data_IF_729600007816
#
_entry.id   IF_729600007816
#
_cell.length_a   1.000
_cell.length_b   1.000
_cell.length_c   1.000
_cell.angle_alpha   90.00
_cell.angle_beta   90.00
_cell.angle_gamma   90.00
#
_symmetry.space_group_name_H-M   'P 1'
#
loop_
_entity.id
_entity.type
_entity.pdbx_description
1 polymer ?
#
# COMPACT_ATOMS: atom_id res chain seq x y z
N UNK A 1 -9.34 -6.08 24.19
CA UNK A 1 -9.64 -6.17 22.33
C UNK A 1 -8.60 -6.58 21.53
N UNK A 2 -7.78 -7.70 21.92
CA UNK A 2 -6.61 -8.15 21.58
C UNK A 2 -6.34 -9.66 22.19
N UNK A 3 -7.28 -10.43 22.33
CA UNK A 3 -7.00 -11.80 22.79
C UNK A 3 -6.80 -12.94 21.48
N UNK A 4 -7.91 -12.69 20.43
CA UNK A 4 -8.22 -13.02 19.35
C UNK A 4 -6.54 -13.37 18.50
N UNK A 5 -6.18 -11.81 18.29
CA UNK A 5 -4.68 -11.73 17.85
C UNK A 5 -3.77 -12.71 18.97
N UNK A 6 -3.81 -12.39 19.63
CA UNK A 6 -2.27 -12.52 20.59
C UNK A 6 -2.32 -14.09 21.03
N UNK A 7 -3.69 -14.68 21.33
CA UNK A 7 -3.79 -16.32 21.08
C UNK A 7 -3.00 -16.65 19.25
N UNK A 8 -3.43 -15.99 18.36
CA UNK A 8 -3.36 -16.36 17.07
C UNK A 8 -1.88 -16.51 16.97
N UNK A 9 -0.76 -15.15 17.79
CA UNK A 9 0.17 -15.12 17.43
C UNK A 9 1.23 -16.03 18.39
N UNK A 10 1.04 -16.53 19.87
CA UNK A 10 1.14 -17.06 20.34
C UNK A 10 1.77 -18.59 20.03
N UNK A 11 -0.18 -18.96 19.23
CA UNK A 11 0.16 -20.28 18.44
C UNK A 11 1.60 -20.09 17.29
N UNK A 12 1.36 -19.19 16.34
CA UNK A 12 2.11 -19.63 15.46
C UNK A 12 3.71 -19.04 16.26
N UNK A 13 4.03 -18.52 16.90
CA UNK A 13 5.17 -18.75 17.89
C UNK A 13 5.74 -20.29 18.49
N UNK A 14 4.93 -20.88 18.61
CA UNK A 14 4.71 -22.51 19.26
C UNK A 14 4.85 -23.12 18.09
N UNK A 15 4.73 -23.20 16.78
CA UNK A 15 5.22 -24.17 15.83
C UNK A 15 6.74 -24.29 15.39
N UNK A 16 7.53 -22.43 15.85
CA UNK A 16 8.51 -22.67 15.66
C UNK A 16 9.26 -22.08 16.65
N UNK A 17 9.32 -22.97 17.75
CA UNK A 17 9.85 -23.08 19.30
C UNK A 17 11.01 -22.36 18.85
N UNK A 18 11.46 -21.30 19.12
CA UNK A 18 13.42 -20.84 19.64
C UNK A 18 14.04 -21.37 20.46
N UNK A 19 14.11 -22.82 20.01
CA UNK A 19 14.74 -23.89 21.10
C UNK A 19 16.39 -23.65 20.30
N UNK A 20 16.85 -22.49 21.29
CA UNK A 20 18.59 -22.68 21.18
C UNK A 20 19.21 -20.92 21.47
N UNK A 21 20.66 -21.16 21.91
CA UNK A 21 20.60 -19.66 21.66
C UNK A 21 21.41 -19.67 19.81
N UNK A 22 20.85 -18.42 19.56
CA UNK A 22 20.90 -18.44 18.44
C UNK A 22 22.80 -17.93 18.06
N UNK A 23 23.46 -19.06 17.53
CA UNK A 23 24.93 -18.83 17.63
C UNK A 23 25.57 -17.32 17.14
N UNK A 24 24.56 -16.29 16.34
CA UNK A 24 24.07 -15.18 15.98
C UNK A 24 23.48 -14.30 16.65
N UNK A 25 23.79 -13.40 17.00
CA UNK A 25 22.41 -12.24 17.20
C UNK A 25 21.82 -12.28 16.19
N UNK A 26 20.46 -11.99 16.76
CA UNK A 26 19.37 -11.76 15.75
C UNK A 26 19.87 -10.26 15.58
N UNK A 27 19.00 -9.78 14.12
CA UNK A 27 18.34 -8.64 13.66
C UNK A 27 17.22 -7.84 13.74
N UNK A 28 16.87 -7.23 14.43
CA UNK A 28 15.82 -6.14 14.47
C UNK A 28 15.35 -5.19 13.17
N UNK A 29 14.06 -5.33 12.95
CA UNK A 29 13.59 -4.87 11.82
C UNK A 29 11.90 -4.12 12.12
N UNK A 30 12.01 -2.82 12.08
CA UNK A 30 10.91 -2.54 12.53
C UNK A 30 10.01 -2.29 11.33
N UNK A 31 8.97 -2.72 11.45
CA UNK A 31 8.01 -2.35 9.82
C UNK A 31 7.08 -1.94 9.52
N UNK A 32 6.99 -0.51 9.35
CA UNK A 32 5.83 0.53 9.03
C UNK A 32 4.10 -0.45 8.69
N UNK A 33 3.31 0.09 9.38
CA UNK A 33 2.12 -0.51 9.01
C UNK A 33 1.86 -0.68 7.29
N UNK A 34 2.29 0.30 6.73
CA UNK A 34 2.18 0.41 4.74
C UNK A 34 3.28 -0.13 4.20
N UNK A 35 3.99 -1.06 4.68
CA UNK A 35 5.51 -2.21 4.60
C UNK A 35 5.60 -3.89 4.62
N UNK A 36 4.21 -4.15 4.25
CA UNK A 36 3.54 -5.53 5.47
C UNK A 36 3.31 -6.31 4.36
N UNK A 37 4.73 -6.55 3.15
CA UNK A 37 5.17 -7.64 2.78
C UNK A 37 6.43 -8.69 3.30
N UNK A 38 6.57 -10.01 2.66
CA UNK A 38 7.08 -11.27 2.62
C UNK A 38 7.63 -11.55 1.74
N UNK A 39 7.52 -10.34 0.38
CA UNK A 39 8.32 -10.40 -1.07
C UNK A 39 9.75 -9.57 -1.39
N UNK A 40 9.79 -8.34 -0.47
CA UNK A 40 11.07 -7.56 -0.50
C UNK A 40 11.03 -6.85 0.75
N UNK A 41 12.16 -6.58 0.83
CA UNK A 41 12.44 -5.57 1.86
C UNK A 41 13.89 -6.54 2.72
N UNK A 42 14.58 -5.82 3.51
CA UNK A 42 15.74 -6.49 4.13
C UNK A 42 15.72 -7.34 4.97
N UNK A 43 14.69 -7.82 5.66
CA UNK A 43 14.24 -9.03 6.52
C UNK A 43 13.63 -10.11 5.48
N UNK A 44 13.65 -10.28 4.04
CA UNK A 44 13.83 -11.12 3.11
C UNK A 44 14.84 -11.75 2.99
N UNK A 45 16.19 -11.54 3.77
CA UNK A 45 17.63 -11.68 3.22
C UNK A 45 17.96 -12.47 5.09
N UNK A 46 17.30 -12.46 5.45
CA UNK A 46 17.54 -12.84 6.92
C UNK A 46 16.98 -13.99 7.51
N UNK A 47 17.77 -14.86 7.59
CA UNK A 47 17.45 -16.74 8.45
C UNK A 47 16.14 -16.45 9.33
N UNK A 48 14.93 -17.11 9.58
CA UNK A 48 13.84 -16.68 10.26
C UNK A 48 14.09 -16.90 11.28
N UNK A 49 15.30 -17.98 12.10
CA UNK A 49 15.44 -17.99 13.78
C UNK A 49 16.41 -16.25 13.83
N UNK A 50 16.59 -15.75 12.78
CA UNK A 50 17.97 -14.70 13.29
C UNK A 50 17.04 -13.28 13.35
N UNK A 51 15.83 -13.66 12.62
CA UNK A 51 14.55 -12.38 12.30
C UNK A 51 14.22 -12.30 13.36
N UNK A 52 14.20 -10.78 13.98
CA UNK A 52 13.41 -10.20 14.29
C UNK A 52 12.32 -8.87 13.95
N UNK A 53 10.91 -8.90 14.23
CA UNK A 53 10.33 -7.92 13.47
C UNK A 53 9.36 -7.21 14.77
N UNK A 54 9.24 -5.53 14.28
CA UNK A 54 8.75 -5.08 15.77
C UNK A 54 7.41 -4.33 14.45
N UNK A 55 6.47 -4.43 15.24
CA UNK A 55 5.15 -3.84 14.91
C UNK A 55 4.63 -2.84 15.95
N UNK A 56 4.48 -1.16 15.43
CA UNK A 56 3.50 -0.55 16.55
C UNK A 56 2.35 -0.49 16.01
N UNK A 57 1.10 -0.68 16.56
CA UNK A 57 -0.38 -0.17 16.91
C UNK A 57 -0.48 1.25 17.37
N UNK A 58 -0.39 2.02 16.89
CA UNK A 58 -0.73 3.40 17.73
C UNK A 58 -2.04 4.02 17.55
N UNK A 59 -2.64 4.15 18.51
CA UNK A 59 -3.82 4.79 18.85
C UNK A 59 -3.87 6.23 18.45
N UNK A 60 -3.10 6.42 18.90
CA UNK A 60 -2.62 7.93 18.80
C UNK A 60 -2.41 8.72 17.39
N UNK A 61 -2.12 7.88 15.97
CA UNK A 61 -2.12 7.97 14.78
C UNK A 61 -3.58 7.93 14.31
N UNK A 62 -4.27 7.13 14.46
CA UNK A 62 -5.97 6.69 14.08
C UNK A 62 -6.24 7.95 14.73
N UNK A 63 -6.21 8.52 15.65
CA UNK A 63 -7.26 9.49 16.76
C UNK A 63 -6.91 10.82 15.81
N UNK A 64 -5.52 10.81 15.26
CA UNK A 64 -4.94 12.17 14.90
C UNK A 64 -5.62 13.08 13.97
N UNK A 65 -6.51 12.18 13.20
CA UNK A 65 -7.38 12.89 11.99
C UNK A 65 -8.67 11.81 12.35
N UNK A 66 -10.34 12.02 11.31
CA UNK A 66 -11.13 11.07 11.31
C UNK A 66 -10.71 9.71 10.15
N UNK A 67 -10.04 8.78 10.00
CA UNK A 67 -9.81 8.49 8.92
C UNK A 67 -10.87 7.56 8.78
N UNK A 68 -11.03 7.50 7.44
CA UNK A 68 -12.47 6.25 7.00
C UNK A 68 -12.38 4.97 7.88
N UNK A 69 -13.97 4.19 8.35
CA UNK A 69 -13.53 3.23 9.15
C UNK A 69 -13.03 2.16 8.58
N UNK A 70 -13.66 2.05 7.46
CA UNK A 70 -13.08 0.71 6.58
C UNK A 70 -11.50 0.98 6.51
N UNK A 71 -10.79 2.00 6.31
CA UNK A 71 -9.61 2.05 6.08
C UNK A 71 -8.69 1.26 7.60
N UNK A 72 -8.80 1.92 8.34
CA UNK A 72 -8.46 1.56 10.02
C UNK A 72 -8.58 0.16 9.66
N UNK A 73 -9.83 -0.39 9.54
CA UNK A 73 -9.80 -2.13 9.43
C UNK A 73 -8.74 -2.61 8.65
N UNK A 74 -8.31 -2.25 7.62
CA UNK A 74 -7.37 -2.78 6.36
C UNK A 74 -6.33 -2.75 7.14
N UNK A 75 -5.73 -1.86 7.61
CA UNK A 75 -4.94 -1.42 8.20
C UNK A 75 -4.10 -2.51 9.55
N UNK A 76 -5.12 -1.88 10.31
CA UNK A 76 -5.26 -2.93 11.53
C UNK A 76 -5.08 -4.45 11.57
N UNK A 77 -6.50 -4.92 10.60
CA UNK A 77 -6.50 -5.77 10.36
C UNK A 77 -4.84 -7.12 9.45
N UNK A 78 -4.89 -5.90 8.91
CA UNK A 78 -3.46 -6.41 8.01
C UNK A 78 -2.17 -6.60 8.91
N UNK A 79 -2.12 -5.47 9.32
CA UNK A 79 -0.34 -5.59 10.27
C UNK A 79 -0.67 -7.03 11.30
N UNK A 80 -1.80 -7.00 11.71
CA UNK A 80 -1.57 -8.37 13.09
C UNK A 80 -2.11 -9.65 12.10
N UNK A 81 -2.65 -9.47 11.08
CA UNK A 81 -2.19 -10.97 9.80
C UNK A 81 -1.08 -11.16 9.69
N UNK A 82 -0.25 -9.99 9.53
CA UNK A 82 1.26 -9.99 8.89
C UNK A 82 2.20 -10.43 10.04
N UNK A 83 2.05 -10.02 10.95
CA UNK A 83 2.75 -10.16 12.31
C UNK A 83 2.57 -11.91 12.20
N UNK A 84 1.21 -12.51 12.53
CA UNK A 84 1.14 -14.00 12.37
C UNK A 84 1.68 -14.56 11.77
N UNK A 85 1.48 -14.26 10.90
CA UNK A 85 2.02 -14.59 9.12
C UNK A 85 3.52 -14.82 8.80
N UNK A 86 4.36 -14.11 9.41
CA UNK A 86 5.53 -13.84 9.69
C UNK A 86 6.28 -14.73 10.90
N UNK A 87 5.57 -14.54 12.06
CA UNK A 87 5.63 -15.64 13.02
C UNK A 87 5.60 -17.13 12.92
N UNK A 88 5.02 -17.72 11.99
CA UNK A 88 4.43 -18.93 11.41
C UNK A 88 5.57 -19.11 10.25
N UNK A 89 6.71 -18.03 9.63
CA UNK A 89 7.60 -18.25 8.89
C UNK A 89 8.62 -18.37 9.76
N UNK A 90 8.62 -18.38 10.81
CA UNK A 90 9.86 -18.86 12.09
C UNK A 90 10.28 -17.24 12.49
N UNK A 91 10.09 -16.22 12.18
CA UNK A 91 10.27 -14.52 12.92
C UNK A 91 10.02 -14.28 14.19
N UNK A 92 10.85 -13.74 14.85
CA UNK A 92 10.46 -13.36 16.13
C UNK A 92 9.54 -11.79 16.32
N UNK A 93 8.49 -11.97 16.76
CA UNK A 93 7.49 -10.81 16.80
C UNK A 93 8.04 -10.00 18.12
N UNK A 94 7.81 -8.79 17.93
CA UNK A 94 7.45 -7.52 18.76
C UNK A 94 6.59 -6.84 18.51
N UNK A 95 5.40 -7.03 19.04
CA UNK A 95 4.22 -6.26 18.77
C UNK A 95 3.74 -5.05 19.99
N UNK A 96 3.51 -4.08 19.32
CA UNK A 96 3.39 -2.96 20.32
C UNK A 96 2.22 -2.46 20.21
N UNK A 97 0.99 -2.52 20.80
CA UNK A 97 0.25 -1.67 21.14
C UNK A 97 -0.07 -0.21 21.78
N UNK A 98 -0.23 0.51 21.50
CA UNK A 98 0.14 2.07 22.79
C UNK A 98 -0.82 3.27 22.36
N UNK A 99 -0.98 3.71 22.99
CA UNK A 99 -1.39 5.37 22.59
C UNK A 99 -0.48 6.43 22.51
N UNK A 100 0.75 6.14 22.16
CA UNK A 100 2.15 6.98 22.28
C UNK A 100 2.18 6.98 20.70
N UNK A 101 2.90 8.29 20.02
CA UNK A 101 3.76 8.17 18.77
C UNK A 101 4.44 7.30 18.67
N UNK A 102 4.88 7.34 17.38
CA UNK A 102 6.19 5.96 17.08
C UNK A 102 7.21 6.07 17.73
N UNK A 103 7.80 6.81 17.35
CA UNK A 103 9.10 7.06 18.47
C UNK A 103 9.15 6.83 19.50
N UNK A 104 8.42 7.16 21.02
CA UNK A 104 8.61 6.66 22.27
C UNK A 104 8.44 5.20 22.41
N UNK A 105 7.87 4.42 21.35
CA UNK A 105 7.52 3.22 21.72
C UNK A 105 8.68 2.32 21.10
N UNK A 106 9.23 2.81 20.11
CA UNK A 106 10.21 2.02 19.38
C UNK A 106 12.03 2.59 20.14
N UNK A 107 11.37 3.73 20.76
CA UNK A 107 12.72 4.18 22.12
C UNK A 107 12.94 2.87 22.88
N UNK A 108 11.78 2.52 23.38
CA UNK A 108 11.82 1.48 24.73
C UNK A 108 12.05 0.11 23.97
N UNK A 109 11.74 -0.01 22.48
CA UNK A 109 11.85 -1.24 21.58
C UNK A 109 13.95 -1.42 21.55
N UNK A 110 14.12 -0.17 20.87
CA UNK A 110 15.76 -0.28 20.84
C UNK A 110 16.46 -0.45 22.29
N UNK A 111 16.07 0.31 23.76
CA UNK A 111 16.54 -0.13 25.14
C UNK A 111 16.65 -1.65 25.35
N UNK A 112 15.34 -2.35 24.71
CA UNK A 112 15.10 -3.92 24.82
C UNK A 112 16.26 -4.48 23.92
N UNK A 113 16.39 -4.43 22.67
CA UNK A 113 16.55 -5.32 21.59
C UNK A 113 18.01 -4.81 20.83
N UNK A 114 18.37 -3.04 21.37
CA UNK A 114 19.35 -2.74 20.64
C UNK A 114 19.13 -1.65 19.35
N UNK A 115 19.81 -1.27 18.44
CA UNK A 115 19.46 -0.39 17.07
C UNK A 115 18.65 -1.58 15.98
N UNK A 116 17.88 -0.69 15.55
CA UNK A 116 17.07 -1.21 14.56
C UNK A 116 17.26 -1.03 13.23
N UNK A 117 16.70 -1.44 12.45
CA UNK A 117 16.38 -0.93 10.42
C UNK A 117 15.08 -1.39 10.29
N UNK A 118 14.94 0.03 9.37
CA UNK A 118 13.90 -0.15 8.60
C UNK A 118 14.01 0.36 7.30
N UNK A 119 12.88 0.15 6.64
CA UNK A 119 12.29 1.03 4.89
C UNK A 119 12.19 2.17 5.10
N UNK A 120 12.59 3.10 4.47
CA UNK A 120 12.24 4.40 4.30
C UNK A 120 10.69 4.38 4.14
N UNK A 121 10.18 5.32 5.13
CA UNK A 121 8.54 5.22 5.19
C UNK A 121 8.18 6.17 4.14
N UNK A 122 6.92 5.77 3.93
CA UNK A 122 6.56 6.34 2.05
C UNK A 122 6.34 7.74 2.56
N UNK A 123 5.03 7.86 4.18
CA UNK A 123 4.82 9.15 4.67
C UNK A 123 5.80 9.59 5.57
N UNK A 124 5.67 11.21 5.22
CA UNK A 124 6.59 12.33 5.44
C UNK A 124 6.33 12.47 7.35
N UNK A 125 4.97 12.43 7.93
CA UNK A 125 4.78 12.78 8.65
C UNK A 125 5.63 11.31 10.45
N UNK A 126 5.60 9.88 9.46
CA UNK A 126 6.29 8.98 9.94
C UNK A 126 7.84 9.43 9.92
N UNK A 127 8.25 9.85 8.97
CA UNK A 127 9.98 10.15 8.95
C UNK A 127 10.06 11.32 9.94
N UNK A 128 8.94 12.07 10.11
CA UNK A 128 9.21 12.80 10.78
C UNK A 128 9.69 12.80 12.61
N UNK A 129 8.81 11.82 12.62
CA UNK A 129 8.05 11.55 14.49
C UNK A 129 9.63 10.76 14.65
N UNK A 130 10.58 9.81 13.69
CA UNK A 130 11.15 9.06 13.75
C UNK A 130 12.71 9.75 13.83
N UNK A 131 12.72 11.08 13.30
CA UNK A 131 13.72 11.82 12.79
C UNK A 131 14.82 11.77 14.14
N UNK A 132 14.58 11.81 15.16
CA UNK A 132 15.83 12.09 16.42
C UNK A 132 16.45 10.62 16.21
N UNK A 133 15.39 9.70 16.59
CA UNK A 133 16.24 7.61 16.54
C UNK A 133 17.21 7.49 15.25
N UNK A 134 16.44 8.50 14.03
CA UNK A 134 17.53 7.85 12.96
C UNK A 134 18.99 8.94 13.29
N UNK A 135 19.14 9.96 13.93
CA UNK A 135 20.14 11.03 14.14
C UNK A 135 21.23 10.13 15.29
N UNK A 136 20.66 9.57 15.86
CA UNK A 136 20.76 9.03 17.48
C UNK A 136 21.50 7.10 16.99
N UNK A 137 21.15 7.31 15.33
CA UNK A 137 21.99 5.63 15.21
C UNK A 137 21.31 4.92 15.40
N UNK A 138 20.00 4.78 16.46
CA UNK A 138 18.69 4.15 17.09
C UNK A 138 18.03 3.23 15.63
N UNK A 139 18.26 3.46 14.93
CA UNK A 139 17.08 2.92 13.71
C UNK A 139 17.81 3.81 12.57
N UNK A 140 18.18 2.43 11.52
CA UNK A 140 18.93 2.53 10.82
C UNK A 140 17.74 2.64 9.67
N UNK A 141 17.89 3.25 8.22
CA UNK A 141 16.67 3.84 7.30
C UNK A 141 17.82 3.46 6.00
N UNK A 142 16.77 2.16 5.91
CA UNK A 142 17.47 1.14 4.05
C UNK A 142 16.14 2.16 3.31
N UNK A 143 16.89 2.18 1.90
CA UNK A 143 15.98 2.48 0.96
C UNK A 143 14.62 0.93 0.67
N UNK A 144 13.41 1.92 0.03
CA UNK A 144 12.36 1.19 0.47
C UNK A 144 12.51 0.79 -1.33
N UNK A 145 11.94 -0.98 -0.82
CA UNK A 145 12.36 -1.60 -2.33
C UNK A 145 11.20 -2.10 -3.04
N UNK A 146 10.10 -1.65 -2.61
CA UNK A 146 8.18 -1.90 -3.41
C UNK A 146 8.17 -0.77 -4.14
N UNK A 147 9.48 -0.40 -5.05
CA UNK A 147 8.93 0.98 -6.44
C UNK A 147 9.79 0.30 -7.25
N UNK A 148 9.23 0.18 -8.47
CA UNK A 148 9.43 -0.41 -9.59
C UNK A 148 11.03 0.32 -10.38
N UNK A 149 10.52 2.00 -10.08
CA UNK A 149 11.38 2.81 -10.54
C UNK A 149 12.40 3.36 -9.43
N UNK A 150 13.83 3.46 -10.18
CA UNK A 150 14.45 4.92 -9.10
C UNK A 150 14.81 6.11 -9.20
N UNK A 151 15.11 7.03 -8.23
CA UNK A 151 15.46 8.31 -8.27
C UNK A 151 15.87 9.00 -9.64
N UNK A 152 17.26 7.93 -9.96
CA UNK A 152 17.94 8.00 -11.55
C UNK A 152 17.29 8.68 -12.43
N UNK A 153 16.35 7.63 -12.65
CA UNK A 153 15.72 7.08 -13.41
C UNK A 153 14.31 8.36 -14.25
N UNK A 154 13.95 8.93 -12.88
CA UNK A 154 13.27 10.05 -12.73
C UNK A 154 13.92 11.31 -12.77
N UNK A 155 15.20 11.82 -12.25
CA UNK A 155 16.01 12.44 -12.84
C UNK A 155 16.20 12.63 -14.39
N UNK A 156 16.55 11.30 -15.24
CA UNK A 156 16.85 11.40 -16.08
C UNK A 156 15.53 11.94 -17.16
N UNK A 157 14.36 10.88 -17.13
CA UNK A 157 13.21 11.34 -17.34
C UNK A 157 12.52 13.16 -17.92
N UNK A 158 12.86 13.68 -16.07
CA UNK A 158 12.36 14.94 -15.70
C UNK A 158 13.50 15.45 -14.79
N UNK A 159 13.95 15.90 -15.35
CA UNK A 159 15.75 17.11 -14.71
C UNK A 159 14.60 18.56 -13.94
N UNK A 160 14.14 18.71 -14.59
CA UNK A 160 13.25 19.95 -13.84
C UNK A 160 11.97 20.34 -14.15
N UNK A 161 11.10 20.77 -13.25
CA UNK A 161 9.70 21.37 -13.56
C UNK A 161 9.41 22.05 -14.35
N UNK A 162 8.08 21.77 -15.47
CA UNK A 162 6.86 21.23 -14.90
C UNK A 162 7.51 19.99 -15.48
N UNK A 163 7.01 18.90 -14.45
CA UNK A 163 7.35 17.43 -14.57
C UNK A 163 6.12 16.89 -15.05
N UNK A 164 6.33 15.60 -16.05
CA UNK A 164 5.03 15.51 -17.02
C UNK A 164 5.08 14.22 -16.83
N UNK A 165 4.22 13.20 -16.01
CA UNK A 165 3.99 12.03 -16.30
C UNK A 165 4.28 11.08 -17.33
N UNK A 166 4.25 11.75 -18.44
CA UNK A 166 3.97 11.32 -19.84
C UNK A 166 5.39 11.24 -20.46
N UNK A 167 6.63 11.75 -20.06
CA UNK A 167 7.96 12.15 -20.01
C UNK A 167 8.55 10.79 -19.21
N UNK A 168 8.26 10.93 -18.28
CA UNK A 168 8.83 10.00 -16.75
C UNK A 168 8.57 8.83 -18.18
N UNK A 169 7.11 8.36 -18.14
CA UNK A 169 6.46 7.09 -18.15
C UNK A 169 7.70 6.16 -19.59
N UNK A 170 7.42 7.45 -20.80
CA UNK A 170 8.35 6.83 -21.90
C UNK A 170 9.60 6.40 -21.34
N UNK A 171 10.28 7.35 -20.80
CA UNK A 171 11.27 6.83 -20.53
C UNK A 171 11.71 5.77 -19.56
N UNK A 172 10.68 5.06 -18.31
CA UNK A 172 10.79 4.33 -18.24
C UNK A 172 10.36 2.92 -18.39
N UNK A 173 9.55 3.57 -19.98
CA UNK A 173 9.66 1.85 -20.73
C UNK A 173 10.40 1.57 -21.83
N UNK A 174 11.04 2.90 -22.01
CA UNK A 174 12.35 2.24 -23.03
C UNK A 174 13.45 2.20 -22.27
N UNK A 175 13.81 2.27 -20.72
CA UNK A 175 14.74 1.74 -19.90
C UNK A 175 14.77 0.29 -19.76
N UNK A 176 13.36 -0.32 -19.40
CA UNK A 176 13.36 -1.58 -19.01
C UNK A 176 12.33 -2.50 -20.04
N UNK A 177 11.97 -2.16 -21.21
CA UNK A 177 11.55 -2.97 -22.15
C UNK A 177 10.23 -3.30 -22.02
N UNK A 178 9.82 -3.00 -21.15
CA UNK A 178 8.37 -3.32 -20.81
C UNK A 178 7.36 -2.50 -21.76
N UNK A 179 6.74 -3.63 -22.18
CA UNK A 179 5.63 -3.61 -23.64
C UNK A 179 6.76 -2.86 -25.16
N UNK A 180 7.96 -3.24 -24.70
CA UNK A 180 8.60 -2.99 -25.83
C UNK A 180 8.88 -4.08 -26.68
N UNK A 181 8.96 -4.34 -27.89
CA UNK A 181 9.84 -5.18 -28.97
C UNK A 181 11.05 -4.87 -29.58
N UNK A 182 11.64 -5.88 -28.91
CA UNK A 182 13.81 -6.26 -29.47
C UNK A 182 14.00 -5.49 -27.87
N UNK A 183 15.39 -5.55 -27.98
CA UNK A 183 16.06 -5.39 -27.29
C UNK A 183 16.60 -3.55 -26.90
N UNK A 184 16.40 -3.18 -25.74
CA UNK A 184 16.41 -1.89 -25.56
C UNK A 184 17.62 -1.08 -26.00
N UNK A 185 17.31 0.16 -26.82
CA UNK A 185 15.22 0.98 -26.89
C UNK A 185 14.80 0.12 -27.92
N UNK A 186 13.89 -0.57 -27.73
CA UNK A 186 13.25 -1.63 -28.57
C UNK A 186 11.75 -0.63 -28.90
N UNK A 187 11.40 -0.97 -30.18
CA UNK A 187 9.97 -0.34 -30.75
C UNK A 187 9.00 -0.56 -29.59
N UNK A 188 7.81 0.57 -29.39
CA UNK A 188 6.84 0.23 -28.89
C UNK A 188 6.39 -0.71 -29.21
N UNK A 189 5.56 -1.87 -28.29
CA UNK A 189 4.53 -2.88 -28.48
C UNK A 189 3.13 -2.09 -29.55
N UNK A 190 2.63 -2.82 -30.23
CA UNK A 190 1.80 -2.31 -30.87
C UNK A 190 1.65 -1.11 -31.42
N UNK A 191 2.96 -0.19 -31.44
CA UNK A 191 3.29 0.70 -32.35
C UNK A 191 2.85 2.22 -31.53
N UNK A 192 2.37 2.30 -30.57
CA UNK A 192 2.15 2.92 -30.09
C UNK A 192 2.94 3.04 -28.36
N UNK A 193 3.34 4.32 -27.46
CA UNK A 193 3.71 3.99 -26.30
C UNK A 193 2.63 4.42 -25.30
N UNK A 194 1.32 4.83 -26.11
CA UNK A 194 0.07 4.92 -25.18
C UNK A 194 -0.93 4.63 -26.00
N UNK A 195 -2.01 3.99 -24.96
CA UNK A 195 -3.29 3.60 -25.72
C UNK A 195 -4.82 4.44 -25.04
N UNK A 196 -4.33 5.82 -24.41
CA UNK A 196 -5.38 6.09 -23.58
C UNK A 196 -6.26 6.47 -24.54
N UNK A 197 -6.19 7.01 -25.42
CA UNK A 197 -7.20 7.82 -26.42
C UNK A 197 -8.41 6.83 -26.64
N UNK A 198 -7.77 5.29 -26.34
CA UNK A 198 -8.30 4.43 -26.83
C UNK A 198 -9.76 3.95 -25.59
N UNK A 199 -9.40 4.35 -24.61
CA UNK A 199 -9.64 3.90 -22.91
C UNK A 199 -10.84 4.62 -22.53
N UNK A 200 -11.71 5.16 -23.40
CA UNK A 200 -12.55 6.30 -22.81
C UNK A 200 -14.44 6.04 -23.63
N UNK A 201 -14.16 4.77 -23.83
CA UNK A 201 -15.80 4.28 -24.04
C UNK A 201 -16.95 4.40 -22.77
N UNK A 202 -18.27 4.83 -23.14
CA UNK A 202 -18.97 4.91 -22.29
C UNK A 202 -19.77 3.23 -21.63
N UNK A 203 -19.88 2.80 -20.67
CA UNK A 203 -20.21 1.21 -20.42
C UNK A 203 -21.76 1.46 -20.20
N UNK A 204 -22.27 0.50 -21.31
CA UNK A 204 -23.64 0.49 -21.47
C UNK A 204 -24.80 -0.75 -20.44
N UNK A 205 -23.99 -1.31 -19.79
CA UNK A 205 -24.25 -2.46 -18.87
C UNK A 205 -23.78 -4.35 -19.47
N UNK A 206 -23.44 -3.94 -20.58
CA UNK A 206 -22.50 -5.04 -21.39
C UNK A 206 -20.86 -4.70 -21.79
N UNK A 207 -20.36 -5.45 -21.37
CA UNK A 207 -20.25 -6.84 -20.49
C UNK A 207 -20.55 -6.31 -18.95
N UNK A 208 -21.33 -7.48 -18.36
CA UNK A 208 -21.50 -7.16 -16.91
C UNK A 208 -20.42 -6.77 -16.22
N UNK A 209 -20.48 -5.77 -15.17
CA UNK A 209 -19.35 -5.24 -14.13
C UNK A 209 -19.27 -6.55 -13.19
N UNK A 210 -18.24 -7.22 -12.71
CA UNK A 210 -17.67 -8.41 -12.46
C UNK A 210 -18.19 -8.19 -10.91
N UNK A 211 -18.69 -8.79 -10.17
CA UNK A 211 -19.01 -9.23 -8.75
C UNK A 211 -17.97 -8.78 -7.64
N UNK A 212 -17.70 -8.05 -6.93
CA UNK A 212 -16.41 -7.59 -5.95
C UNK A 212 -16.45 -8.99 -5.31
N UNK A 213 -15.19 -9.47 -4.61
CA UNK A 213 -14.82 -10.62 -4.18
C UNK A 213 -15.35 -10.32 -2.64
N UNK A 214 -16.01 -11.28 -1.39
CA UNK A 214 -16.07 -11.28 -0.62
C UNK A 214 -15.01 -12.42 0.42
N UNK A 215 -14.67 -12.04 1.47
CA UNK A 215 -13.71 -12.31 2.52
C UNK A 215 -14.91 -12.99 3.77
N UNK A 216 -14.10 -13.84 4.21
CA UNK A 216 -15.35 -14.30 5.76
C UNK A 216 -14.30 -13.29 6.48
N UNK A 217 -14.53 -12.81 7.60
CA UNK A 217 -13.83 -12.18 8.39
C UNK A 217 -13.17 -13.49 9.69
N UNK A 218 -11.97 -13.53 10.25
CA UNK A 218 -11.59 -14.42 10.93
C UNK A 218 -11.52 -13.75 12.14
N UNK A 219 -11.25 -14.10 13.51
CA UNK A 219 -11.40 -13.86 15.02
C UNK A 219 -10.56 -12.67 15.15
N UNK A 220 -9.83 -12.53 14.00
CA UNK A 220 -8.76 -10.84 14.31
C UNK A 220 -9.54 -10.21 13.44
N UNK A 221 -9.73 -10.39 12.08
CA UNK A 221 -10.83 -9.14 11.84
C UNK A 221 -11.87 -8.99 12.33
N UNK A 222 -12.74 -9.71 13.62
CA UNK A 222 -13.93 -9.45 13.96
C UNK A 222 -13.32 -8.52 15.12
N UNK A 223 -12.51 -9.17 15.71
CA UNK A 223 -11.91 -8.24 16.83
C UNK A 223 -11.08 -6.93 16.51
N UNK A 224 -10.80 -6.42 15.32
CA UNK A 224 -10.55 -5.09 14.70
C UNK A 224 -11.65 -4.85 14.47
N UNK A 225 -12.55 -5.06 14.20
CA UNK A 225 -14.22 -4.21 13.70
C UNK A 225 -14.70 -4.00 15.15
N UNK A 226 -14.74 -5.06 16.12
CA UNK A 226 -15.04 -4.89 17.52
C UNK A 226 -13.91 -3.27 17.78
N UNK A 227 -13.00 -2.91 17.75
CA UNK A 227 -11.99 -2.22 18.30
C UNK A 227 -12.86 -1.01 17.79
N UNK A 228 -13.08 -0.83 16.26
CA UNK A 228 -13.49 0.19 15.51
C UNK A 228 -14.35 1.06 15.48
N UNK A 229 -15.71 0.16 15.74
CA UNK A 229 -17.08 0.57 16.46
C UNK A 229 -17.10 1.16 17.92
N UNK A 230 -16.03 0.48 18.98
CA UNK A 230 -16.08 0.57 20.48
C UNK A 230 -15.35 2.21 20.44
N UNK A 231 -14.16 2.15 19.63
CA UNK A 231 -13.40 3.79 19.70
C UNK A 231 -13.73 4.95 18.80
N UNK A 232 -13.61 4.46 17.41
CA UNK A 232 -13.78 5.17 16.15
C UNK A 232 -15.13 5.04 15.70
N UNK A 233 -16.70 4.47 16.12
CA UNK A 233 -17.79 5.15 15.35
C UNK A 233 -17.90 6.22 14.94
N UNK A 234 -17.32 7.18 15.80
CA UNK A 234 -17.23 8.82 14.93
C UNK A 234 -16.63 9.45 14.12
N UNK A 235 -16.03 8.01 13.59
CA UNK A 235 -15.12 8.33 11.95
C UNK A 235 -16.07 8.07 10.78
N UNK A 236 -15.94 8.84 10.15
CA UNK A 236 -16.69 8.85 8.57
C UNK A 236 -16.49 7.32 7.86
N UNK A 237 -17.84 6.95 7.23
CA UNK A 237 -17.89 5.76 6.37
C UNK A 237 -18.15 4.61 7.06
N UNK A 238 -18.63 3.75 6.32
CA UNK A 238 -19.48 2.31 6.82
C UNK A 238 -18.32 1.55 6.83
N UNK A 239 -18.57 0.36 8.05
CA UNK A 239 -17.68 -1.21 8.37
C UNK A 239 -18.28 -1.78 7.57
N UNK A 240 -18.16 -2.98 6.32
CA UNK A 240 -18.08 -4.21 6.01
C UNK A 240 -17.19 -4.99 6.03
N UNK A 241 -17.00 -5.94 6.75
CA UNK A 241 -15.80 -6.80 7.03
C UNK A 241 -15.68 -7.63 6.07
N UNK A 242 -16.98 -8.19 5.28
CA UNK A 242 -17.00 -9.44 4.43
C UNK A 242 -16.42 -8.69 3.10
N UNK A 243 -16.20 -6.94 2.91
CA UNK A 243 -15.56 -6.28 2.08
C UNK A 243 -13.68 -6.31 2.47
N UNK A 244 -13.62 -6.81 3.47
CA UNK A 244 -11.96 -6.56 3.82
C UNK A 244 -11.41 -8.03 3.79
N UNK A 245 -9.60 -7.75 2.14
CA UNK A 245 -8.92 -8.63 2.86
C UNK A 245 -8.17 -8.32 4.06
N UNK A 246 -7.96 -9.21 4.60
CA UNK A 246 -6.93 -8.78 5.66
C UNK A 246 -6.10 -10.33 5.72
N UNK A 247 -5.80 -11.08 5.18
CA UNK A 247 -4.96 -12.60 5.14
C UNK A 247 -3.96 -12.20 3.56
N UNK A 248 -2.78 -12.82 3.67
CA UNK A 248 -1.85 -13.19 2.69
C UNK A 248 -3.07 -13.55 1.33
N UNK A 249 -3.76 -14.81 1.55
CA UNK A 249 -4.65 -15.31 0.74
C UNK A 249 -5.69 -14.75 0.13
N UNK A 250 -6.39 -13.80 1.02
CA UNK A 250 -7.29 -12.33 0.34
C UNK A 250 -6.60 -12.01 -0.47
N UNK A 251 -5.42 -11.28 -0.43
CA UNK A 251 -4.87 -10.20 -0.71
C UNK A 251 -4.56 -11.14 -2.52
N UNK A 252 -3.88 -12.65 -2.45
CA UNK A 252 -4.11 -13.24 -3.81
C UNK A 252 -4.89 -13.48 -4.49
N UNK A 253 -6.08 -14.20 -3.86
CA UNK A 253 -7.60 -14.16 -4.46
C UNK A 253 -8.09 -12.67 -4.92
N UNK A 254 -7.45 -11.56 -4.30
CA UNK A 254 -8.31 -10.27 -5.35
C UNK A 254 -7.09 -9.71 -6.11
N UNK A 255 -5.74 -10.14 -6.18
CA UNK A 255 -5.47 -10.05 -7.50
C UNK A 255 -5.82 -11.18 -8.61
N UNK A 256 -5.79 -12.33 -8.45
CA UNK A 256 -6.29 -13.35 -9.30
C UNK A 256 -8.08 -13.12 -10.08
N UNK A 257 -8.59 -12.10 -9.15
CA UNK A 257 -10.38 -11.78 -9.59
C UNK A 257 -9.60 -10.47 -10.51
N UNK A 258 -8.75 -9.42 -10.05
CA UNK A 258 -8.61 -8.59 -10.72
C UNK A 258 -8.04 -8.72 -12.48
N UNK A 259 -7.12 -9.55 -12.29
CA UNK A 259 -6.52 -10.05 -13.54
C UNK A 259 -7.22 -10.58 -14.32
N UNK A 260 -8.85 -11.35 -14.11
CA UNK A 260 -9.18 -12.78 -14.49
C UNK A 260 -11.11 -11.80 -14.67
N UNK A 261 -10.95 -10.58 -14.09
CA UNK A 261 -12.50 -10.48 -14.24
C UNK A 261 -12.64 -8.86 -14.71
N UNK A 262 -11.17 -7.76 -14.40
CA UNK A 262 -11.58 -6.31 -15.16
C UNK A 262 -10.30 -6.18 -16.08
N UNK A 263 -8.98 -7.15 -15.76
CA UNK A 263 -7.93 -6.56 -16.70
C UNK A 263 -8.49 -6.75 -18.57
N UNK A 264 -9.31 -7.54 -18.85
CA UNK A 264 -9.65 -7.21 -20.54
C UNK A 264 -10.46 -5.81 -20.63
N UNK A 265 -11.36 -5.58 -19.73
CA UNK A 265 -12.03 -4.21 -20.12
C UNK A 265 -11.57 -3.11 -18.96
N UNK A 266 -10.18 -3.11 -18.64
CA UNK A 266 -9.77 -1.80 -17.50
C UNK A 266 -9.73 -0.70 -18.68
N UNK A 267 -9.14 -0.71 -20.24
CA UNK A 267 -8.68 0.14 -20.58
C UNK A 267 -9.83 1.00 -21.24
N UNK A 268 -11.27 0.11 -22.12
CA UNK A 268 -12.31 0.52 -22.91
C UNK A 268 -13.36 1.62 -21.64
N UNK A 269 -13.39 1.25 -20.54
CA UNK A 269 -13.85 1.51 -19.65
C UNK A 269 -13.60 2.30 -18.31
N UNK A 270 -11.98 2.67 -18.18
CA UNK A 270 -10.92 3.28 -17.81
C UNK A 270 -11.65 4.44 -17.13
N UNK A 271 -12.36 5.67 -17.72
CA UNK A 271 -13.22 6.68 -17.58
C UNK A 271 -14.34 6.81 -17.22
N UNK A 272 -15.32 5.63 -17.53
CA UNK A 272 -16.45 5.55 -17.42
C UNK A 272 -17.25 5.41 -15.96
N UNK A 273 -18.36 6.21 -15.57
CA UNK A 273 -18.99 6.30 -14.63
C UNK A 273 -20.69 5.70 -14.77
N UNK A 274 -20.87 4.89 -13.54
CA UNK A 274 -22.09 3.98 -13.79
C UNK A 274 -22.86 4.48 -12.03
N UNK A 275 -24.30 4.91 -12.56
CA UNK A 275 -24.94 5.39 -11.59
C UNK A 275 -25.59 4.26 -10.45
N UNK A 276 -25.30 2.65 -11.01
CA UNK A 276 -25.83 1.50 -10.45
C UNK A 276 -24.53 0.47 -10.27
N UNK A 277 -23.53 1.02 -10.64
CA UNK A 277 -22.61 0.04 -10.95
C UNK A 277 -21.16 1.18 -10.06
N UNK A 278 -20.81 0.55 -9.08
CA UNK A 278 -19.64 1.61 -8.17
C UNK A 278 -18.05 1.46 -8.79
N UNK A 279 -17.96 -0.06 -8.80
CA UNK A 279 -16.69 -0.12 -9.35
C UNK A 279 -16.21 -0.36 -10.67
N UNK A 280 -17.26 -0.49 -11.65
CA UNK A 280 -16.72 -1.38 -12.98
C UNK A 280 -15.90 -2.36 -13.31
N UNK A 281 -14.73 -1.90 -14.19
CA UNK A 281 -13.45 -2.83 -14.50
C UNK A 281 -12.08 -2.80 -13.71
N UNK A 282 -12.40 -1.59 -12.35
CA UNK A 282 -11.24 -0.95 -11.49
C UNK A 282 -10.76 -2.51 -10.65
N UNK A 283 -9.59 -3.33 -10.58
CA UNK A 283 -9.12 -3.94 -9.94
C UNK A 283 -8.50 -3.70 -8.28
N UNK A 284 -9.21 -3.14 -7.84
CA UNK A 284 -9.33 -2.41 -6.62
C UNK A 284 -7.75 -3.40 -5.92
N UNK A 285 -6.90 -3.29 -6.69
CA UNK A 285 -5.21 -3.68 -5.92
C UNK A 285 -4.07 -2.41 -5.04
N UNK A 286 -5.32 -1.07 -5.39
CA UNK A 286 -4.21 -0.20 -4.90
C UNK A 286 -4.28 -0.16 -3.34
N UNK A 287 -5.20 -0.82 -2.59
CA UNK A 287 -5.33 -0.57 -0.99
C UNK A 287 -4.10 -1.47 -0.68
N UNK A 288 -3.86 -3.12 -1.54
CA UNK A 288 -2.96 -3.69 -0.71
C UNK A 288 -1.66 -3.83 -1.30
N UNK A 289 -1.75 -3.27 -2.47
CA UNK A 289 -0.59 -2.66 -3.06
C UNK A 289 0.32 -1.54 -2.24
N UNK A 290 -0.69 -0.05 -1.44
CA UNK A 290 0.16 0.22 -0.99
C UNK A 290 0.53 0.28 0.89
N UNK A 291 -0.40 -1.02 1.46
CA UNK A 291 -0.27 -1.27 2.44
C UNK A 291 1.41 -2.31 2.34
N UNK A 292 1.98 -3.49 0.84
CA UNK A 292 2.64 -4.01 0.67
C UNK A 292 2.55 -5.73 0.85
N UNK A 293 0.77 -6.05 0.95
CA UNK A 293 0.24 -7.03 1.03
C UNK A 293 0.53 -7.53 -0.38
N UNK A 294 0.33 -6.61 -1.34
CA UNK A 294 0.57 -7.23 -2.86
C UNK A 294 2.43 -5.86 -3.28
N UNK A 295 2.91 -6.95 -4.20
CA UNK A 295 4.14 -6.42 -4.12
C UNK A 295 3.70 -5.83 -5.91
N UNK A 296 4.27 -4.76 -5.95
CA UNK A 296 4.17 -4.28 -7.46
C UNK A 296 4.71 -4.66 -8.65
N UNK A 297 5.86 -5.50 -8.15
CA UNK A 297 6.40 -6.11 -9.28
C UNK A 297 6.12 -7.10 -9.80
N UNK A 298 5.57 -7.96 -8.40
CA UNK A 298 4.54 -9.54 -8.60
C UNK A 298 3.25 -8.75 -9.26
N UNK A 299 2.49 -7.88 -9.65
CA UNK A 299 1.07 -7.46 -9.93
C UNK A 299 1.43 -7.14 -11.41
N UNK A 300 2.79 -6.53 -11.90
CA UNK A 300 3.13 -5.94 -13.17
C UNK A 300 3.78 -7.27 -13.33
N UNK A 301 4.35 -8.44 -13.47
CA UNK A 301 4.87 -9.21 -14.03
C UNK A 301 3.76 -10.30 -13.68
N UNK A 302 2.60 -10.42 -13.76
CA UNK A 302 1.25 -11.33 -13.73
C UNK A 302 0.27 -10.90 -14.53
N UNK A 303 0.16 -9.25 -14.70
CA UNK A 303 -0.03 -8.99 -15.91
C UNK A 303 0.21 -8.74 -16.92
N UNK A 304 1.58 -8.78 -17.18
CA UNK A 304 2.48 -8.95 -18.38
C UNK A 304 2.61 -10.43 -19.27
N UNK A 305 2.42 -11.41 -17.76
CA UNK A 305 2.29 -13.17 -18.28
C UNK A 305 0.81 -13.05 -19.07
N UNK A 306 -0.13 -12.11 -18.93
CA UNK A 306 -1.70 -12.24 -19.99
C UNK A 306 -1.81 -11.46 -20.84
N UNK A 307 -0.58 -10.99 -21.63
CA UNK A 307 -0.75 -10.37 -22.99
C UNK A 307 -0.98 -10.88 -23.88
N UNK A 308 -1.23 -12.25 -24.24
CA UNK A 308 -1.75 -12.92 -25.55
C UNK A 308 -2.87 -12.72 -25.26
N UNK A 309 -3.91 -12.54 -23.93
CA UNK A 309 -5.31 -12.94 -23.53
C UNK A 309 -5.90 -11.60 -23.37
N UNK A 310 -5.05 -10.34 -23.54
CA UNK A 310 -5.73 -9.04 -23.32
C UNK A 310 -5.52 -8.42 -24.28
N UNK A 311 -6.81 -7.27 -24.49
CA UNK A 311 -6.41 -5.86 -25.35
C UNK A 311 -5.20 -5.44 -24.64
N UNK A 312 -4.59 -4.80 -25.84
CA UNK A 312 -3.03 -4.37 -25.23
C UNK A 312 -3.40 -2.81 -24.99
N UNK A 313 -4.80 -2.17 -25.22
CA UNK A 313 -4.80 -1.04 -24.99
C UNK A 313 -5.18 -1.11 -23.15
N UNK A 314 -6.17 -2.23 -22.92
CA UNK A 314 -6.29 -2.20 -21.51
C UNK A 314 -4.99 -2.72 -20.49
N UNK A 315 -4.12 -3.71 -21.30
CA UNK A 315 -2.74 -4.16 -20.39
C UNK A 315 -2.04 -3.26 -20.23
N UNK A 316 -2.06 -1.88 -21.72
CA UNK A 316 -0.86 -0.57 -21.15
C UNK A 316 -1.66 0.14 -20.60
N UNK A 317 -2.96 0.16 -20.46
CA UNK A 317 -3.17 1.22 -19.44
C UNK A 317 -3.46 1.02 -17.79
N UNK A 318 -3.35 -0.64 -17.51
CA UNK A 318 -3.19 -0.86 -16.51
C UNK A 318 -1.61 -0.74 -15.84
N UNK A 319 -0.48 -0.83 -17.23
CA UNK A 319 0.95 -0.88 -16.87
C UNK A 319 0.86 0.98 -16.30
N UNK A 320 0.65 1.50 -17.24
CA UNK A 320 0.31 3.18 -17.31
C UNK A 320 0.36 3.53 -15.91
N UNK A 321 -1.02 3.50 -15.07
CA UNK A 321 -1.35 3.25 -13.63
C UNK A 321 -0.30 2.99 -12.87
N UNK A 322 0.27 1.34 -12.99
CA UNK A 322 1.59 1.23 -12.17
C UNK A 322 2.90 1.43 -12.06
N UNK A 323 3.44 1.17 -13.56
CA UNK A 323 4.60 1.83 -13.64
C UNK A 323 5.02 3.42 -13.84
N UNK A 324 3.73 4.14 -14.51
CA UNK A 324 3.35 5.44 -14.94
C UNK A 324 3.32 6.17 -13.69
N UNK A 325 2.28 6.69 -13.50
CA UNK A 325 1.31 7.73 -12.53
C UNK A 325 1.79 7.14 -11.13
N UNK A 326 1.78 5.68 -10.72
CA UNK A 326 1.66 5.70 -9.11
C UNK A 326 3.83 5.92 -9.03
N UNK A 327 4.28 5.53 -9.80
CA UNK A 327 5.73 5.83 -9.61
C UNK A 327 6.10 7.05 -9.81
N UNK A 328 5.46 7.60 -10.34
CA UNK A 328 6.03 9.50 -11.12
C UNK A 328 4.98 10.38 -9.75
N UNK A 329 4.07 9.88 -9.67
CA UNK A 329 3.42 10.71 -7.81
C UNK A 329 4.60 10.33 -7.31
N UNK A 330 5.26 8.75 -6.55
CA UNK A 330 6.16 9.37 -5.50
C UNK A 330 7.31 9.90 -5.92
N UNK A 331 7.78 9.74 -6.58
CA UNK A 331 8.87 11.08 -7.05
C UNK A 331 8.78 12.24 -6.94
N UNK A 332 7.57 13.05 -7.52
CA UNK A 332 7.07 14.33 -7.52
C UNK A 332 6.61 14.05 -6.05
N UNK A 333 6.35 13.30 -5.02
CA UNK A 333 6.57 13.94 -3.45
C UNK A 333 7.53 13.70 -3.08
N UNK A 334 8.44 12.94 -3.40
CA UNK A 334 10.14 12.65 -2.66
C UNK A 334 10.61 14.21 -2.78
N UNK A 335 10.54 14.68 -4.13
CA UNK A 335 11.44 15.62 -4.41
C UNK A 335 10.99 17.09 -4.35
N UNK A 336 9.56 17.20 -4.33
CA UNK A 336 9.25 18.47 -3.32
C UNK A 336 8.85 17.86 -1.66
N UNK A 337 9.29 17.37 -0.90
CA UNK A 337 9.05 17.33 0.17
C UNK A 337 7.41 16.85 0.82
N UNK A 338 7.06 16.17 -0.08
CA UNK A 338 5.62 16.20 0.55
C UNK A 338 4.57 17.55 -0.12
N UNK A 339 5.14 18.02 -1.06
CA UNK A 339 4.05 19.53 -2.13
C UNK A 339 4.61 20.76 -1.11
N UNK A 340 5.99 20.83 0.05
CA UNK A 340 6.62 21.53 1.02
C UNK A 340 7.33 22.67 0.15
N UNK A 341 8.15 21.84 -1.10
CA UNK A 341 9.25 23.08 -1.87
C UNK A 341 8.06 22.15 -3.26
N UNK A 342 7.56 23.49 -3.57
CA UNK A 342 7.20 23.37 -5.23
C UNK A 342 7.93 24.28 -5.98
N UNK A 343 8.02 23.78 -7.45
CA UNK A 343 8.73 24.86 -8.18
C UNK A 343 8.53 26.22 -8.54
N UNK A 344 7.19 26.97 -8.09
CA UNK A 344 6.83 28.41 -7.72
C UNK A 344 6.88 28.83 -6.93
N UNK A 345 7.76 28.57 -5.66
CA UNK A 345 8.21 28.82 -4.48
C UNK A 345 6.67 29.03 -3.78
N UNK A 346 5.53 28.39 -4.21
CA UNK A 346 3.94 28.57 -3.41
C UNK A 346 4.30 27.41 -2.01
N UNK A 347 3.93 27.10 -0.92
CA UNK A 347 3.44 26.54 -0.18
C UNK A 347 2.26 25.84 0.38
N UNK A 348 1.51 25.41 -0.58
CA UNK A 348 0.04 25.40 -0.15
C UNK A 348 -0.65 25.01 0.83
N UNK A 349 0.40 24.57 1.61
CA UNK A 349 0.05 23.58 3.03
C UNK A 349 0.18 24.44 4.51
N UNK A 350 -0.06 24.35 5.10
CA UNK A 350 0.33 25.17 6.66
C UNK A 350 1.26 24.17 7.20
N UNK A 351 2.05 24.58 8.38
CA UNK A 351 3.33 24.54 8.81
C UNK A 351 3.07 22.99 9.39
N UNK A 352 1.77 22.96 10.20
CA UNK A 352 1.12 21.92 11.18
C UNK A 352 0.56 21.03 10.26
N UNK A 353 0.06 19.70 10.46
CA UNK A 353 -0.87 19.12 10.13
C UNK A 353 -2.62 18.94 10.49
N UNK A 354 -3.05 19.63 9.32
CA UNK A 354 -4.55 19.88 10.32
C UNK A 354 -5.67 18.57 10.16
N UNK A 355 -6.76 18.88 10.61
CA UNK A 355 -7.48 17.55 10.50
C UNK A 355 -8.43 17.04 9.08
N UNK A 356 -8.01 17.88 8.22
CA UNK A 356 -7.80 17.66 6.52
C UNK A 356 -9.71 18.51 6.62
N UNK A 357 -10.17 19.27 7.36
CA UNK A 357 -11.22 19.86 7.32
C UNK A 357 -12.59 19.37 7.64
N UNK A 358 -12.34 18.44 8.54
CA UNK A 358 -13.62 17.73 9.66
C UNK A 358 -14.26 18.10 10.66
N UNK A 359 -13.18 19.10 11.24
CA UNK A 359 -14.07 19.87 12.25
C UNK A 359 -15.33 21.06 11.71
N UNK A 360 -15.08 20.98 10.32
CA UNK A 360 -15.84 21.90 9.64
C UNK A 360 -17.14 20.77 8.57
N UNK A 361 -16.88 19.64 8.68
CA UNK A 361 -17.93 18.66 7.70
C UNK A 361 -19.33 19.01 9.01
N UNK A 362 -20.10 19.12 8.21
CA UNK A 362 -21.61 19.93 9.16
C UNK A 362 -21.82 18.40 9.10
N UNK A 363 -21.26 17.11 8.91
CA UNK A 363 -21.99 15.89 9.24
C UNK A 363 -23.46 15.56 8.79
N UNK A 364 -23.95 16.11 8.04
CA UNK A 364 -24.91 16.47 6.89
C UNK A 364 -24.54 15.17 5.75
N UNK A 365 -25.09 14.00 5.28
CA UNK A 365 -25.49 13.44 4.15
C UNK A 365 -25.63 14.70 3.33
N UNK A 366 -24.59 14.29 1.87
CA UNK A 366 -24.96 14.73 0.58
C UNK A 366 -25.85 15.23 0.77
N UNK A 367 -26.97 15.85 0.19
CA UNK A 367 -27.95 15.74 -0.52
C UNK A 367 -28.10 14.95 -1.69
N UNK A 368 -28.55 13.92 -1.36
CA UNK A 368 -28.93 12.51 -2.39
C UNK A 368 -29.62 13.47 -3.46
N UNK A 369 -28.96 13.40 -5.05
CA UNK A 369 -30.02 14.10 -6.07
C UNK A 369 -31.40 13.80 -5.92
N UNK A 370 -32.37 14.07 -5.45
CA UNK A 370 -33.55 13.05 -5.43
C UNK A 370 -34.03 13.06 -6.52
N UNK A 371 -34.30 11.49 -6.74
CA UNK A 371 -34.86 11.14 -7.89
C UNK A 371 -35.83 11.63 -8.18
N UNK A 372 -36.17 12.17 -8.84
CA UNK A 372 -36.97 13.10 -9.06
C UNK A 372 -37.82 12.35 -10.12
N UNK A 373 -38.91 11.59 -9.66
CA UNK A 373 -39.70 11.20 -10.35
C UNK A 373 -39.60 10.88 -12.28
#
# INVERSE_FOLDING_TARGET
>A
MTAAFEAALRAAEREHPTTGPASRPRQWFYVPYDQLSHRYGPWTRVEPERLGLVFVESMWKAERRPVHRQKLALILANQRHFAVEMARRGARIDYRITRERYAPALAAVVAERGPLAMMRPAERELRADLAQLVRQGALEVRSHEGWLTNPAQFRRACPEPPWRMVDFYRHVRRDTGILMDGAPPGRARGGKLSFDADNREPWRGDPPAPALPRFEPDAITREVGELIEARFAHHPGRLDLGALPATQADAERTLAWALDRCLEHFGPYEDAMSATQRNLFHTRLSPLLNIGRLGPRQVLDAALAREDRVPLNSLEGFVRQLLGWREFVHHVHEATDGFRRLPDGKVPVAPDPDDGGWSTWAGRDWPSPSSTA
#
